data_IF_142816297986
#
_entry.id   IF_142816297986
#
_cell.length_a   1.000
_cell.length_b   1.000
_cell.length_c   1.000
_cell.angle_alpha   90.00
_cell.angle_beta   90.00
_cell.angle_gamma   90.00
#
_symmetry.space_group_name_H-M   'P 1'
#
loop_
_entity.id
_entity.type
_entity.pdbx_description
1 polymer ?
#
# COMPACT_ATOMS: atom_id res chain seq x y z
N UNK A 1 -18.52 14.29 9.23
CA UNK A 1 -17.78 14.05 8.47
C UNK A 1 -15.91 13.57 8.43
N UNK A 2 -16.01 12.89 9.44
CA UNK A 2 -14.27 12.99 9.30
C UNK A 2 -13.82 11.64 10.09
N UNK A 3 -14.33 10.31 9.01
CA UNK A 3 -13.70 9.15 9.31
C UNK A 3 -12.69 8.73 8.02
N UNK A 4 -12.19 9.43 7.18
CA UNK A 4 -11.79 9.17 6.31
C UNK A 4 -10.10 8.81 6.34
N UNK A 5 -9.18 9.60 7.63
CA UNK A 5 -7.93 9.78 7.90
C UNK A 5 -7.49 8.35 8.60
N UNK A 6 -8.71 7.71 8.62
CA UNK A 6 -7.71 6.38 9.63
C UNK A 6 -6.99 5.24 8.65
N UNK A 7 -6.79 5.43 7.38
CA UNK A 7 -6.30 4.83 6.29
C UNK A 7 -4.94 5.03 5.94
N UNK A 8 -4.20 5.72 6.69
CA UNK A 8 -3.12 5.66 6.54
C UNK A 8 -2.11 4.73 7.61
N UNK A 9 -2.50 4.16 8.36
CA UNK A 9 -1.69 3.08 8.83
C UNK A 9 -1.99 1.68 7.91
N UNK A 10 -0.87 1.82 7.46
CA UNK A 10 0.89 2.09 7.90
C UNK A 10 1.59 2.23 7.23
N UNK A 11 1.78 3.43 6.92
CA UNK A 11 3.11 4.41 6.13
C UNK A 11 4.01 2.85 6.27
N UNK A 12 4.36 1.84 6.84
CA UNK A 12 5.78 0.98 7.72
C UNK A 12 5.03 -0.05 7.16
N UNK A 13 5.99 -1.23 6.76
CA UNK A 13 5.85 -2.33 6.33
C UNK A 13 5.94 -3.27 7.59
N UNK A 14 4.57 -4.21 7.72
CA UNK A 14 4.23 -5.13 8.47
C UNK A 14 5.52 -5.80 9.35
N UNK A 15 6.35 -5.98 8.21
CA UNK A 15 7.14 -7.29 8.47
C UNK A 15 8.62 -6.56 8.56
N UNK A 16 9.42 -5.91 8.15
CA UNK A 16 10.31 -5.00 8.67
C UNK A 16 10.88 -4.02 9.05
N UNK A 17 9.01 -2.98 9.61
CA UNK A 17 8.90 -1.67 9.89
C UNK A 17 9.37 -1.01 9.05
N UNK A 18 9.77 -0.54 7.79
CA UNK A 18 10.95 0.09 6.90
C UNK A 18 9.25 0.82 6.51
N UNK A 19 9.67 2.29 5.98
CA UNK A 19 8.73 3.16 5.08
C UNK A 19 7.78 2.18 3.69
N UNK A 20 6.89 2.43 3.70
CA UNK A 20 6.53 1.70 2.31
C UNK A 20 6.95 3.16 1.07
N UNK A 21 7.37 2.91 0.09
CA UNK A 21 7.60 3.15 -0.87
C UNK A 21 5.86 3.83 -1.51
N UNK A 22 5.63 4.89 -1.67
CA UNK A 22 4.03 4.96 -2.40
C UNK A 22 4.54 5.65 -3.51
N UNK A 23 4.48 4.54 -4.98
CA UNK A 23 3.92 4.97 -6.09
C UNK A 23 2.42 5.77 -6.77
N UNK A 24 1.96 6.57 -7.14
CA UNK A 24 1.16 6.60 -8.06
C UNK A 24 1.19 7.08 -9.45
N UNK A 25 0.88 6.03 -9.95
CA UNK A 25 0.48 5.73 -11.38
C UNK A 25 -0.97 6.88 -11.93
N UNK A 26 -0.89 6.21 -13.13
CA UNK A 26 -2.50 7.05 -14.28
C UNK A 26 -3.47 6.35 -13.83
N UNK A 27 -3.27 4.85 -13.21
CA UNK A 27 -4.78 3.94 -13.23
C UNK A 27 -4.36 3.61 -11.71
N UNK A 28 -3.37 3.19 -10.45
CA UNK A 28 -3.37 3.06 -9.34
C UNK A 28 -2.79 3.89 -8.40
N UNK A 29 -2.58 3.69 -7.04
CA UNK A 29 -1.65 3.56 -6.58
C UNK A 29 -0.82 2.87 -5.49
N UNK A 30 0.36 2.42 -5.98
CA UNK A 30 1.37 1.03 -5.53
C UNK A 30 1.91 1.58 -4.03
N UNK A 31 1.75 0.73 -3.19
CA UNK A 31 2.85 0.63 -1.88
C UNK A 31 3.82 -0.02 -1.92
N UNK A 32 4.31 -0.39 -1.83
CA UNK A 32 5.89 -1.05 -2.04
C UNK A 32 7.21 -1.35 -0.49
N UNK A 33 6.78 -2.34 -0.33
CA UNK A 33 8.33 -2.37 0.70
C UNK A 33 9.43 -2.32 0.07
N UNK A 34 10.44 -1.78 0.19
CA UNK A 34 11.86 -1.03 -0.12
C UNK A 34 12.69 -2.77 -0.23
N UNK A 35 11.91 -3.51 0.54
CA UNK A 35 12.87 -4.99 0.95
C UNK A 35 11.85 -6.20 0.21
N UNK A 36 10.80 -6.35 -0.12
CA UNK A 36 10.13 -6.85 -1.60
C UNK A 36 8.85 -7.59 -0.47
N UNK A 37 8.86 -7.25 0.83
CA UNK A 37 8.27 -7.94 2.04
C UNK A 37 6.32 -8.11 1.53
N UNK A 38 6.21 -6.66 1.10
CA UNK A 38 4.86 -6.37 1.10
C UNK A 38 4.38 -5.14 -0.10
N UNK A 39 3.58 -5.56 -0.98
CA UNK A 39 3.18 -4.87 -1.94
C UNK A 39 1.21 -4.38 -2.40
N UNK A 40 0.96 -3.32 -2.11
CA UNK A 40 -0.22 -3.38 -1.99
C UNK A 40 -0.64 -2.43 -3.23
N UNK A 41 -1.66 -2.77 -4.13
CA UNK A 41 -1.99 -1.83 -5.49
C UNK A 41 -3.57 -1.21 -4.89
N UNK A 42 -3.85 -0.12 -5.13
CA UNK A 42 -5.00 0.03 -5.03
C UNK A 42 -5.59 1.36 -6.54
N UNK A 43 -6.49 0.71 -6.93
CA UNK A 43 -6.77 0.86 -7.91
C UNK A 43 -8.55 1.94 -7.82
N UNK A 44 -8.09 2.80 -7.13
CA UNK A 44 -9.33 3.60 -7.12
C UNK A 44 -10.54 3.30 -8.20
N UNK A 45 -9.97 3.44 -8.96
CA UNK A 45 -11.05 3.70 -10.72
C UNK A 45 -12.23 2.60 -10.45
N UNK A 46 -11.84 1.56 -10.28
CA UNK A 46 -11.98 0.35 -10.26
C UNK A 46 -12.96 -0.42 -8.69
N UNK A 47 -12.40 0.59 -7.70
CA UNK A 47 -12.83 -0.08 -6.25
C UNK A 47 -11.86 -0.92 -5.81
N UNK A 48 -11.05 -1.70 -6.50
CA UNK A 48 -10.34 -2.55 -5.56
C UNK A 48 -9.00 -2.55 -5.37
N UNK A 49 -8.30 -3.24 -4.01
CA UNK A 49 -6.93 -2.88 -3.72
C UNK A 49 -6.50 -4.31 -3.89
N UNK A 50 -5.67 -4.75 -4.04
CA UNK A 50 -4.71 -5.80 -4.22
C UNK A 50 -3.52 -6.20 -3.47
N UNK A 51 -3.42 -7.02 -2.63
CA UNK A 51 -2.43 -6.51 -1.55
C UNK A 51 -1.42 -8.34 -2.09
N UNK A 52 -0.21 -8.36 -2.18
CA UNK A 52 0.62 -8.89 -2.04
C UNK A 52 1.45 -9.35 -0.49
N UNK A 53 1.01 -10.44 -0.43
CA UNK A 53 1.84 -11.24 1.12
C UNK A 53 2.69 -12.21 1.08
N UNK A 54 3.66 -12.43 1.53
CA UNK A 54 4.87 -13.55 1.23
C UNK A 54 5.44 -13.24 -0.05
N UNK A 55 5.98 -12.61 -0.72
CA UNK A 55 7.20 -12.68 -1.69
C UNK A 55 8.30 -13.23 -0.68
N UNK A 56 8.71 -14.26 -0.41
CA UNK A 56 10.07 -14.68 0.41
C UNK A 56 10.91 -14.90 -1.07
#
# INVERSE_FOLDING_TARGET
MFAFLKSMLSANCPLCRHPLQVEHTRLCSIKSCPKGHYTEETYSHLGVSVVYDGME
#
